data_IF_507502519049
#
_entry.id   IF_507502519049
#
_cell.length_a   1.000
_cell.length_b   1.000
_cell.length_c   1.000
_cell.angle_alpha   90.00
_cell.angle_beta   90.00
_cell.angle_gamma   90.00
#
_symmetry.space_group_name_H-M   'P 1'
#
loop_
_entity.id
_entity.type
_entity.pdbx_description
1 polymer ?
#
# COMPACT_ATOMS: atom_id res chain seq x y z
N UNK A 1 8.45 37.69 3.48
CA UNK A 1 9.20 36.07 2.67
C UNK A 1 9.42 35.57 3.57
N UNK A 2 8.34 34.25 3.78
CA UNK A 2 8.80 33.26 5.10
C UNK A 2 8.71 32.18 4.43
N UNK A 3 9.87 31.52 3.90
CA UNK A 3 9.94 30.27 3.41
C UNK A 3 8.77 29.32 3.82
N UNK A 4 8.28 28.36 2.59
CA UNK A 4 7.26 27.30 3.34
C UNK A 4 8.02 26.27 3.90
N UNK A 5 8.20 26.29 5.09
CA UNK A 5 9.27 25.37 5.81
C UNK A 5 7.70 23.93 5.54
N UNK A 6 7.86 22.80 5.13
CA UNK A 6 7.58 21.32 4.81
C UNK A 6 8.05 21.24 6.53
N UNK A 7 7.24 21.02 7.48
CA UNK A 7 7.10 20.01 8.65
C UNK A 7 7.81 19.38 8.51
N UNK A 8 9.09 19.23 8.62
CA UNK A 8 9.61 17.97 8.97
C UNK A 8 10.07 17.16 10.47
N UNK A 9 9.02 16.83 10.42
CA UNK A 9 9.55 16.37 11.89
C UNK A 9 10.33 14.89 11.94
N UNK A 10 11.82 15.44 11.57
CA UNK A 10 12.74 14.60 11.70
C UNK A 10 13.18 14.92 13.08
N UNK A 11 13.01 14.09 14.51
CA UNK A 11 13.76 13.52 15.25
C UNK A 11 13.36 11.80 15.47
N UNK A 12 14.08 11.21 14.32
CA UNK A 12 14.33 10.26 14.60
C UNK A 12 15.36 9.51 15.01
N UNK A 13 15.59 9.28 16.27
CA UNK A 13 16.37 7.99 16.95
C UNK A 13 16.00 7.05 16.31
N UNK A 14 17.08 6.81 15.22
CA UNK A 14 16.96 5.09 15.23
C UNK A 14 17.28 4.04 16.41
N UNK A 15 15.91 3.93 17.08
CA UNK A 15 15.67 2.91 17.95
C UNK A 15 15.44 1.81 16.44
N UNK A 16 16.12 0.95 15.93
CA UNK A 16 15.64 -0.07 15.66
C UNK A 16 14.93 -1.13 16.31
N UNK A 17 13.30 -0.94 16.86
CA UNK A 17 12.55 -1.20 16.67
C UNK A 17 12.63 -3.09 16.06
N UNK A 18 12.31 -3.73 17.06
CA UNK A 18 12.58 -5.38 16.19
C UNK A 18 11.46 -5.32 15.29
N UNK A 19 11.23 -5.06 13.77
CA UNK A 19 10.80 -5.34 12.83
C UNK A 19 9.71 -6.81 12.96
N UNK A 20 8.98 -6.91 14.36
CA UNK A 20 8.27 -8.11 14.34
C UNK A 20 7.59 -8.40 13.32
N UNK A 21 7.76 -9.14 12.71
CA UNK A 21 7.29 -9.34 11.26
C UNK A 21 5.38 -9.03 11.41
N UNK A 22 4.92 -7.73 10.81
CA UNK A 22 4.05 -7.54 10.97
C UNK A 22 3.28 -8.39 10.01
N UNK A 23 2.11 -9.26 10.08
CA UNK A 23 1.56 -10.26 9.38
C UNK A 23 0.68 -8.92 8.24
N UNK A 24 0.95 -8.56 7.34
CA UNK A 24 0.78 -7.70 6.37
C UNK A 24 -0.56 -8.67 5.16
N UNK A 25 -1.86 -7.89 4.99
CA UNK A 25 -2.41 -8.39 4.11
C UNK A 25 -1.55 -8.61 2.78
N UNK A 26 -0.97 -9.67 2.33
CA UNK A 26 -0.82 -9.63 0.69
C UNK A 26 -2.07 -10.35 0.21
N UNK A 27 -2.47 -9.25 -1.00
CA UNK A 27 -4.05 -9.89 -1.15
C UNK A 27 -3.06 -10.55 -2.76
N UNK A 28 -3.55 -12.08 -2.53
CA UNK A 28 -3.53 -13.26 -3.49
C UNK A 28 -4.41 -13.09 -4.73
N UNK A 29 -4.10 -12.87 -5.81
CA UNK A 29 -5.24 -13.30 -7.08
C UNK A 29 -4.42 -14.36 -7.75
N UNK A 30 -5.47 -15.71 -7.77
CA UNK A 30 -4.84 -16.82 -8.23
C UNK A 30 -4.93 -16.53 -9.34
N UNK A 31 -4.13 -17.39 -10.27
CA UNK A 31 -4.24 -17.35 -12.02
C UNK A 31 -5.33 -18.19 -12.43
N UNK A 32 -6.00 -19.30 -11.48
CA UNK A 32 -7.37 -19.94 -12.53
C UNK A 32 -8.44 -19.06 -11.66
N UNK A 33 -8.46 -17.87 -11.79
CA UNK A 33 -9.49 -17.02 -11.25
C UNK A 33 -9.16 -15.52 -12.23
N UNK A 34 -8.14 -15.80 -13.17
CA UNK A 34 -8.16 -14.55 -13.88
C UNK A 34 -8.59 -14.83 -15.15
N UNK A 35 -9.01 -13.11 -15.65
CA UNK A 35 -9.38 -13.61 -17.38
C UNK A 35 -8.39 -13.71 -18.56
N UNK A 36 -8.59 -14.86 -19.07
CA UNK A 36 -7.32 -15.20 -20.01
C UNK A 36 -7.17 -14.90 -21.57
N UNK A 37 -6.67 -15.15 -22.32
CA UNK A 37 -6.80 -14.88 -24.11
C UNK A 37 -5.61 -15.08 -24.98
N UNK A 38 -5.91 -15.31 -25.39
CA UNK A 38 -4.44 -15.84 -26.70
C UNK A 38 -3.84 -17.29 -26.87
N UNK A 39 -4.20 -17.90 -25.63
CA UNK A 39 -3.31 -19.11 -25.60
C UNK A 39 -2.92 -19.52 -24.13
N UNK A 40 -4.02 -19.69 -23.08
CA UNK A 40 -3.29 -19.57 -21.83
C UNK A 40 -4.69 -21.01 -21.24
N UNK A 41 -3.84 -21.99 -20.85
CA UNK A 41 -4.78 -23.20 -20.03
C UNK A 41 -4.51 -23.19 -18.77
N UNK A 42 -5.30 -23.84 -17.72
CA UNK A 42 -4.79 -23.87 -16.48
C UNK A 42 -5.00 -25.54 -16.02
N UNK A 43 -3.98 -25.51 -15.55
CA UNK A 43 -3.45 -27.43 -15.39
C UNK A 43 -2.82 -27.59 -13.76
N UNK A 44 -3.52 -28.89 -13.69
CA UNK A 44 -3.04 -29.23 -12.26
C UNK A 44 -1.92 -30.01 -12.11
N UNK A 45 -1.43 -30.85 -13.66
CA UNK A 45 -0.31 -31.64 -13.51
C UNK A 45 0.23 -31.23 -14.99
N UNK A 46 1.64 -31.31 -14.99
CA UNK A 46 2.44 -32.44 -14.37
C UNK A 46 3.74 -31.55 -13.13
N UNK A 47 2.99 -30.17 -13.22
CA UNK A 47 3.66 -29.02 -12.53
C UNK A 47 3.45 -28.89 -10.90
N UNK A 48 3.99 -29.61 -9.92
CA UNK A 48 3.46 -29.28 -8.53
C UNK A 48 4.45 -28.47 -8.07
N UNK A 49 3.67 -27.76 -6.82
CA UNK A 49 4.02 -27.03 -5.66
C UNK A 49 3.38 -25.05 -6.42
N UNK A 50 2.25 -25.30 -7.59
CA UNK A 50 1.49 -24.20 -7.30
C UNK A 50 0.59 -24.11 -6.08
N UNK A 51 -0.08 -23.22 -5.83
CA UNK A 51 -1.03 -23.00 -4.39
C UNK A 51 -2.47 -23.04 -5.25
N UNK A 52 -3.38 -22.83 -4.28
CA UNK A 52 -4.80 -22.84 -4.69
C UNK A 52 -5.58 -23.81 -5.98
N UNK A 53 -6.18 -23.95 -6.80
CA UNK A 53 -6.49 -24.95 -7.70
C UNK A 53 -5.24 -25.80 -8.90
N UNK A 54 -4.95 -24.44 -9.21
CA UNK A 54 -4.24 -25.04 -10.76
C UNK A 54 -3.37 -23.97 -11.00
N UNK A 55 -2.35 -24.11 -11.78
CA UNK A 55 -1.64 -22.97 -12.25
C UNK A 55 -1.83 -22.35 -13.48
N UNK A 56 -1.99 -21.30 -14.49
CA UNK A 56 -1.64 -21.28 -15.95
C UNK A 56 -0.45 -21.25 -16.38
N UNK A 57 -0.55 -21.83 -17.72
CA UNK A 57 -0.02 -22.48 -18.32
C UNK A 57 0.07 -21.76 -19.82
N UNK A 58 0.58 -20.76 -20.22
CA UNK A 58 1.07 -20.37 -21.38
C UNK A 58 2.02 -21.12 -22.78
N UNK A 59 0.23 -21.23 -23.68
CA UNK A 59 0.92 -22.39 -25.09
C UNK A 59 0.94 -21.31 -26.46
N UNK A 60 0.24 -19.95 -26.10
CA UNK A 60 -0.05 -19.03 -26.88
C UNK A 60 1.09 -18.41 -27.41
N UNK A 61 0.63 -17.74 -28.32
CA UNK A 61 1.80 -16.78 -28.61
C UNK A 61 2.42 -15.48 -28.23
N UNK A 62 3.12 -14.26 -28.85
CA UNK A 62 2.97 -12.99 -28.01
C UNK A 62 2.05 -12.51 -27.76
N UNK A 63 1.33 -11.51 -26.92
CA UNK A 63 0.48 -10.79 -26.42
C UNK A 63 -1.19 -11.71 -25.80
N UNK A 64 -0.96 -13.32 -25.54
CA UNK A 64 -1.56 -14.15 -24.54
C UNK A 64 -0.99 -13.55 -22.99
N UNK A 65 -2.26 -13.36 -22.55
CA UNK A 65 -2.82 -12.65 -20.97
C UNK A 65 -3.18 -13.38 -19.92
N UNK A 66 -3.20 -12.82 -19.23
CA UNK A 66 -4.10 -12.75 -17.65
C UNK A 66 -4.28 -11.83 -17.26
N UNK A 67 -5.31 -11.63 -16.79
CA UNK A 67 -6.10 -10.24 -16.58
C UNK A 67 -6.88 -10.46 -15.43
N UNK A 68 -6.35 -9.85 -14.00
CA UNK A 68 -7.13 -9.59 -12.75
C UNK A 68 -7.80 -8.17 -12.51
N UNK A 69 -8.94 -7.87 -12.01
CA UNK A 69 -9.45 -6.98 -11.53
C UNK A 69 -9.18 -6.93 -9.74
N UNK A 70 -8.57 -5.72 -9.82
CA UNK A 70 -8.14 -5.68 -7.92
C UNK A 70 -8.98 -4.13 -7.72
N UNK A 71 -8.84 -3.87 -6.39
CA UNK A 71 -9.28 -2.64 -5.73
C UNK A 71 -8.29 -2.29 -4.28
N UNK A 72 -8.14 -0.90 -5.25
CA UNK A 72 -7.29 -0.47 -3.91
C UNK A 72 -7.71 0.26 -3.40
N UNK A 73 -7.29 0.99 -1.54
CA UNK A 73 -8.25 1.58 -1.27
C UNK A 73 -7.70 2.96 -0.96
N UNK A 74 -5.97 3.03 -1.01
CA UNK A 74 -5.22 4.09 -1.13
C UNK A 74 -4.40 4.46 -2.48
N UNK A 75 -4.41 5.64 -3.32
CA UNK A 75 -3.44 5.63 -3.65
C UNK A 75 -2.14 5.79 -3.61
N UNK A 76 -1.30 5.32 -4.17
CA UNK A 76 0.25 4.91 -3.84
C UNK A 76 1.56 3.96 -4.79
N UNK A 77 2.49 3.81 -4.04
CA UNK A 77 2.97 2.36 -5.10
C UNK A 77 2.57 1.39 -4.50
N UNK A 78 2.03 0.81 -4.83
CA UNK A 78 1.92 -0.77 -4.66
C UNK A 78 2.98 -1.85 -5.93
N UNK A 79 3.59 -2.89 -4.29
CA UNK A 79 4.38 -4.04 -5.49
C UNK A 79 3.29 -4.62 -5.95
N UNK A 80 3.42 -5.22 -7.35
CA UNK A 80 2.70 -6.22 -8.17
C UNK A 80 3.89 -7.36 -8.12
N UNK A 81 3.53 -8.33 -7.68
CA UNK A 81 4.35 -9.62 -7.32
C UNK A 81 3.65 -10.96 -8.33
N UNK A 82 4.31 -11.81 -9.73
CA UNK A 82 4.05 -12.85 -10.04
C UNK A 82 4.93 -14.06 -9.14
N UNK A 83 4.17 -15.00 -9.07
CA UNK A 83 4.60 -16.05 -8.81
C UNK A 83 4.37 -17.18 -9.81
N UNK A 84 5.78 -17.34 -10.27
CA UNK A 84 6.14 -18.61 -11.69
C UNK A 84 7.10 -19.13 -11.68
N UNK A 85 6.89 -20.04 -12.95
CA UNK A 85 7.69 -20.86 -13.37
C UNK A 85 8.14 -21.31 -14.37
N UNK A 86 9.88 -21.30 -14.68
CA UNK A 86 9.62 -21.46 -15.94
C UNK A 86 11.62 -21.91 -15.55
N UNK A 87 12.08 -22.74 -17.09
CA UNK A 87 12.91 -23.58 -17.47
C UNK A 87 14.29 -22.48 -17.83
N UNK A 88 13.42 -21.59 -18.63
CA UNK A 88 14.44 -20.69 -19.26
C UNK A 88 13.97 -18.80 -18.89
N UNK A 89 14.28 -17.98 -19.86
CA UNK A 89 13.75 -16.64 -19.53
C UNK A 89 12.65 -16.37 -20.23
N UNK A 90 11.09 -15.98 -19.75
CA UNK A 90 10.44 -15.92 -20.69
C UNK A 90 9.52 -14.51 -20.33
N UNK A 91 10.05 -13.08 -20.26
CA UNK A 91 9.61 -11.92 -20.07
C UNK A 91 8.03 -12.12 -20.42
N UNK A 92 7.46 -11.12 -19.44
CA UNK A 92 6.27 -10.65 -19.58
C UNK A 92 5.48 -8.73 -19.44
N UNK A 93 5.09 -8.53 -20.24
CA UNK A 93 4.58 -7.02 -20.42
C UNK A 93 3.51 -7.20 -19.14
N UNK A 94 3.45 -6.03 -18.28
CA UNK A 94 3.02 -4.88 -17.26
C UNK A 94 1.91 -3.76 -17.87
N UNK A 95 0.54 -4.60 -17.53
CA UNK A 95 -0.34 -3.15 -17.66
C UNK A 95 -1.22 -2.94 -16.94
N UNK A 96 -1.68 -1.34 -16.47
CA UNK A 96 -2.18 -1.26 -15.79
C UNK A 96 -3.58 -0.24 -16.60
N UNK A 97 -4.97 -0.57 -15.97
CA UNK A 97 -6.07 -0.44 -17.06
C UNK A 97 -5.49 0.02 -18.27
N UNK A 98 -5.29 -1.01 -19.02
CA UNK A 98 -4.83 -1.20 -20.38
C UNK A 98 -3.81 -0.24 -20.39
N UNK A 99 -2.53 0.34 -19.77
CA UNK A 99 -1.39 1.21 -19.96
C UNK A 99 -0.05 0.33 -19.64
N UNK A 100 0.29 0.00 -20.89
CA UNK A 100 1.63 -0.69 -20.42
C UNK A 100 2.83 -0.38 -19.91
N UNK A 101 3.00 -0.77 -18.70
CA UNK A 101 3.86 0.14 -17.38
C UNK A 101 5.35 -0.21 -18.22
N UNK A 102 6.19 0.69 -18.21
CA UNK A 102 8.38 0.93 -18.29
C UNK A 102 8.57 -0.67 -18.01
N UNK A 103 8.14 -0.94 -16.51
CA UNK A 103 8.21 -2.00 -16.00
C UNK A 103 7.58 -3.50 -16.88
N UNK A 104 8.34 -4.52 -16.40
CA UNK A 104 7.61 -5.43 -16.67
C UNK A 104 8.40 -6.60 -15.79
N UNK A 105 7.93 -7.87 -16.25
CA UNK A 105 8.48 -9.20 -15.43
C UNK A 105 9.89 -9.93 -16.58
N UNK A 106 11.08 -9.88 -15.91
CA UNK A 106 12.04 -10.33 -16.53
C UNK A 106 11.63 -11.73 -16.96
N UNK A 107 10.95 -12.61 -15.52
CA UNK A 107 10.49 -13.65 -15.73
C UNK A 107 12.20 -15.05 -15.94
N UNK A 108 12.96 -14.69 -14.97
CA UNK A 108 14.38 -15.52 -15.08
C UNK A 108 14.17 -16.67 -14.98
N UNK A 109 14.73 -17.82 -15.31
CA UNK A 109 14.96 -19.66 -15.38
C UNK A 109 14.47 -19.76 -13.54
N UNK A 110 13.58 -20.52 -13.12
CA UNK A 110 13.72 -20.99 -11.73
C UNK A 110 14.40 -22.30 -11.89
N UNK A 111 14.60 -22.86 -13.77
CA UNK A 111 15.60 -24.18 -13.35
C UNK A 111 14.56 -25.01 -13.45
N UNK A 112 13.52 -25.45 -13.05
CA UNK A 112 12.48 -26.55 -13.66
C UNK A 112 10.90 -25.89 -13.74
N UNK A 113 10.42 -26.58 -14.22
CA UNK A 113 8.66 -26.44 -13.82
C UNK A 113 8.07 -26.42 -12.86
N UNK A 114 8.88 -27.18 -12.07
CA UNK A 114 8.28 -27.54 -10.49
C UNK A 114 9.11 -26.78 -9.22
N UNK A 115 9.92 -25.67 -9.79
CA UNK A 115 10.55 -24.89 -9.03
C UNK A 115 10.04 -23.33 -9.46
N UNK A 116 9.51 -22.84 -8.14
CA UNK A 116 8.59 -21.70 -8.13
C UNK A 116 9.25 -20.81 -7.45
N UNK A 117 9.66 -19.14 -8.50
CA UNK A 117 9.92 -18.00 -7.86
C UNK A 117 9.24 -17.15 -7.80
N UNK A 118 8.89 -16.22 -6.96
CA UNK A 118 8.36 -14.29 -6.66
C UNK A 118 8.97 -13.34 -7.69
N UNK A 119 8.81 -12.49 -8.29
CA UNK A 119 9.07 -11.61 -9.09
C UNK A 119 8.64 -10.08 -8.73
N UNK A 120 8.77 -9.12 -8.53
CA UNK A 120 8.52 -8.01 -8.12
C UNK A 120 8.46 -6.89 -9.06
N UNK A 121 7.89 -5.98 -9.08
CA UNK A 121 7.38 -4.59 -10.08
C UNK A 121 6.79 -3.73 -9.34
N UNK A 122 7.09 -2.22 -8.74
CA UNK A 122 6.29 -1.71 -8.62
C UNK A 122 5.62 -0.67 -9.68
N UNK A 123 4.27 -0.11 -8.49
CA UNK A 123 3.25 0.39 -10.16
C UNK A 123 2.59 1.43 -9.28
N UNK A 124 2.50 2.58 -9.84
CA UNK A 124 1.88 3.61 -9.22
C UNK A 124 0.07 3.23 -9.29
N UNK A 125 -0.62 3.12 -8.21
CA UNK A 125 -2.19 3.08 -8.61
C UNK A 125 -2.82 3.65 -7.68
N UNK A 126 -4.25 4.26 -8.39
CA UNK A 126 -4.90 5.13 -7.62
C UNK A 126 -5.90 4.75 -6.66
N UNK A 127 -6.75 5.49 -5.85
CA UNK A 127 -7.59 4.34 -5.22
C UNK A 127 -8.78 4.45 -6.00
N UNK A 128 -9.05 2.81 -5.65
CA UNK A 128 -10.52 1.90 -6.58
C UNK A 128 -9.97 0.81 -7.40
N UNK A 129 -10.78 0.81 -8.82
CA UNK A 129 -10.84 -0.52 -9.12
C UNK A 129 -9.48 -0.23 -10.22
N UNK A 130 -8.93 -1.42 -10.27
CA UNK A 130 -8.02 -1.75 -11.63
C UNK A 130 -8.17 -2.62 -12.26
N UNK A 131 -7.13 -2.49 -13.24
CA UNK A 131 -7.55 -4.17 -14.23
C UNK A 131 -5.85 -4.32 -14.01
N UNK A 132 -5.11 -4.71 -13.47
CA UNK A 132 -3.61 -5.88 -14.04
C UNK A 132 -3.69 -6.81 -14.96
N UNK A 133 -2.73 -6.75 -16.04
CA UNK A 133 -3.07 -7.26 -16.89
C UNK A 133 -1.30 -8.01 -16.97
N UNK A 134 -0.83 -9.00 -17.51
CA UNK A 134 0.82 -9.53 -17.67
C UNK A 134 0.17 -10.15 -18.78
N UNK A 135 1.21 -9.75 -20.28
CA UNK A 135 1.27 -10.39 -21.52
C UNK A 135 2.42 -10.81 -21.56
N UNK A 136 2.21 -11.93 -22.46
CA UNK A 136 3.62 -12.48 -23.46
C UNK A 136 4.60 -11.62 -23.75
N UNK A 137 5.54 -11.38 -23.76
CA UNK A 137 6.34 -10.57 -24.81
C UNK A 137 6.92 -11.28 -25.80
N UNK A 138 6.79 -12.79 -25.71
CA UNK A 138 7.70 -13.49 -26.65
C UNK A 138 6.70 -14.86 -26.94
N UNK A 139 6.87 -15.29 -27.68
CA UNK A 139 5.89 -16.76 -28.43
C UNK A 139 5.83 -17.92 -27.10
N UNK A 140 7.02 -17.58 -26.18
CA UNK A 140 7.11 -18.65 -25.01
C UNK A 140 6.75 -17.83 -23.28
N UNK A 141 5.77 -18.41 -23.04
CA UNK A 141 5.44 -17.59 -21.94
C UNK A 141 5.54 -18.70 -20.38
N UNK A 142 5.74 -18.30 -18.87
CA UNK A 142 5.85 -18.77 -17.88
C UNK A 142 4.65 -19.90 -18.07
N UNK A 143 4.87 -20.66 -16.33
CA UNK A 143 3.93 -21.31 -15.66
C UNK A 143 3.68 -19.93 -14.71
N UNK A 144 2.20 -19.60 -14.79
CA UNK A 144 1.89 -18.68 -13.36
C UNK A 144 0.84 -19.23 -12.77
N UNK A 145 1.02 -18.73 -11.31
CA UNK A 145 0.27 -19.60 -10.15
C UNK A 145 -0.48 -18.54 -9.92
N UNK A 146 0.10 -17.32 -9.62
CA UNK A 146 -0.65 -16.13 -9.02
C UNK A 146 -0.06 -14.97 -8.86
N UNK A 147 -0.79 -13.78 -8.64
CA UNK A 147 -0.36 -12.59 -8.71
C UNK A 147 -0.85 -12.09 -7.35
N UNK A 148 0.19 -11.57 -6.88
CA UNK A 148 -0.34 -10.42 -5.09
C UNK A 148 0.04 -9.06 -5.67
N UNK A 149 -0.61 -8.26 -4.86
CA UNK A 149 -0.52 -6.99 -4.33
C UNK A 149 -0.24 -6.45 -2.82
N UNK A 150 0.84 -5.55 -3.05
CA UNK A 150 1.22 -5.49 -1.52
C UNK A 150 1.23 -3.67 -1.51
N UNK A 151 1.01 -3.00 -0.76
CA UNK A 151 0.92 -1.91 -0.65
C UNK A 151 -0.35 -1.15 -0.10
N UNK A 152 -0.36 0.13 -0.23
CA UNK A 152 0.62 1.27 -0.91
C UNK A 152 1.80 1.17 0.10
N UNK A 153 2.76 1.31 -0.24
CA UNK A 153 4.28 1.87 0.31
C UNK A 153 4.12 2.80 0.70
N UNK A 154 4.17 4.07 0.22
CA UNK A 154 4.00 5.34 0.18
C UNK A 154 2.51 5.92 0.23
N UNK A 155 1.77 5.60 0.26
CA UNK A 155 0.16 6.14 0.41
C UNK A 155 -0.06 6.98 2.02
N UNK A 156 -0.93 7.95 1.73
CA UNK A 156 -0.94 8.77 2.40
C UNK A 156 -2.37 8.31 3.27
N UNK A 157 -3.17 8.68 3.91
CA UNK A 157 -4.38 8.56 4.71
C UNK A 157 -4.56 9.82 5.98
N UNK A 158 -6.15 10.88 4.83
CA UNK A 158 -5.88 12.22 5.46
C UNK A 158 -6.59 11.24 6.91
N UNK A 159 -6.06 12.28 8.45
CA UNK A 159 -6.52 12.21 9.36
C UNK A 159 -7.57 13.05 9.65
N UNK A 160 -7.35 14.44 9.32
CA UNK A 160 -8.22 15.80 9.11
C UNK A 160 -8.22 16.50 8.03
N UNK A 161 -8.72 16.70 7.21
CA UNK A 161 -8.89 17.67 6.06
C UNK A 161 -9.37 18.91 6.43
N UNK A 162 -8.65 20.27 5.93
CA UNK A 162 -9.22 21.32 6.42
C UNK A 162 -10.64 21.72 6.67
N UNK A 163 -10.40 22.48 7.79
CA UNK A 163 -11.98 22.94 8.25
C UNK A 163 -12.83 21.51 8.62
N UNK A 164 -11.64 20.58 9.45
CA UNK A 164 -12.44 18.91 10.63
C UNK A 164 -11.92 18.95 11.41
N UNK A 165 -12.71 18.32 12.70
CA UNK A 165 -12.77 18.05 13.80
C UNK A 165 -12.45 16.70 14.48
N UNK A 166 -11.60 16.08 15.03
CA UNK A 166 -11.64 14.41 15.69
C UNK A 166 -11.98 14.86 17.26
N UNK A 167 -12.92 14.25 17.58
CA UNK A 167 -13.39 14.47 19.00
C UNK A 167 -12.28 13.84 20.28
N UNK A 168 -12.34 13.65 21.69
CA UNK A 168 -11.91 12.84 22.54
C UNK A 168 -12.41 11.15 22.37
N UNK A 169 -11.20 10.35 21.99
CA UNK A 169 -11.49 8.69 21.86
C UNK A 169 -11.49 8.65 20.01
N UNK A 170 -11.33 9.24 19.50
CA UNK A 170 -11.42 9.03 18.42
C UNK A 170 -10.05 9.11 17.42
N UNK A 171 -9.96 8.22 16.51
CA UNK A 171 -8.49 7.80 15.86
C UNK A 171 -8.85 7.38 14.39
N UNK A 172 -7.76 7.85 13.16
CA UNK A 172 -7.61 7.07 12.03
C UNK A 172 -6.66 6.65 11.99
N UNK A 173 -6.56 5.88 10.82
CA UNK A 173 -5.48 4.54 10.48
C UNK A 173 -4.76 5.27 9.39
N UNK A 174 -3.10 5.21 9.55
CA UNK A 174 -2.48 4.93 8.14
C UNK A 174 -3.38 3.99 6.99
N UNK A 175 -3.04 3.80 5.84
CA UNK A 175 -3.45 3.43 4.84
C UNK A 175 -3.33 1.25 5.51
N UNK A 176 -2.06 0.97 5.87
CA UNK A 176 -2.00 -0.62 6.20
C UNK A 176 -2.54 -0.52 7.76
N UNK A 177 -2.86 0.33 8.26
CA UNK A 177 -2.87 0.50 9.61
C UNK A 177 -2.20 -0.36 10.62
N UNK A 178 -0.37 0.35 10.08
CA UNK A 178 0.60 0.16 11.08
C UNK A 178 0.67 1.22 12.00
N UNK A 179 -0.12 2.58 11.86
CA UNK A 179 -0.04 3.49 12.56
C UNK A 179 -1.65 4.06 12.75
N UNK A 180 -2.02 4.88 13.73
CA UNK A 180 -3.02 5.28 14.46
C UNK A 180 -2.69 7.18 14.47
N UNK A 181 -3.62 7.81 14.12
CA UNK A 181 -3.45 9.37 14.80
C UNK A 181 -4.64 9.37 15.36
N UNK A 182 -5.13 10.29 16.21
CA UNK A 182 -6.39 10.78 17.24
C UNK A 182 -5.60 11.60 18.22
N UNK A 183 -6.92 12.10 18.28
CA UNK A 183 -7.38 12.05 19.96
C UNK A 183 -7.45 11.28 21.44
N UNK A 184 -6.73 10.89 22.04
CA UNK A 184 -6.82 9.87 23.44
C UNK A 184 -8.14 9.92 24.05
N UNK A 185 -8.95 9.67 25.00
CA UNK A 185 -9.93 9.46 25.86
C UNK A 185 -9.21 10.43 27.32
N UNK A 186 -8.09 10.63 27.30
CA UNK A 186 -7.51 11.95 27.86
C UNK A 186 -7.51 13.51 27.64
N UNK A 187 -7.38 13.24 26.42
CA UNK A 187 -7.36 14.69 25.56
C UNK A 187 -6.42 15.00 24.85
N UNK A 188 -5.25 14.07 24.56
CA UNK A 188 -3.86 14.16 24.01
C UNK A 188 -3.87 13.78 22.50
N UNK A 189 -3.26 14.86 21.62
CA UNK A 189 -3.18 14.21 20.48
C UNK A 189 -2.29 13.36 20.63
N UNK A 190 -2.01 11.96 19.85
CA UNK A 190 -1.48 10.96 19.94
C UNK A 190 -1.15 10.04 18.74
N UNK A 191 0.15 9.72 18.34
CA UNK A 191 0.39 8.81 17.26
C UNK A 191 0.96 7.62 18.18
N UNK A 192 0.19 6.66 17.28
CA UNK A 192 0.17 5.22 18.22
C UNK A 192 0.79 4.40 17.15
N UNK A 193 1.14 3.05 17.17
CA UNK A 193 0.94 1.81 16.44
C UNK A 193 -0.53 1.00 16.71
N UNK A 194 -0.75 0.66 15.27
CA UNK A 194 -2.45 0.77 14.91
C UNK A 194 -2.56 -0.80 15.91
N UNK A 195 -1.94 -1.92 15.64
CA UNK A 195 -2.24 -2.99 16.63
C UNK A 195 -2.03 -2.81 18.09
N UNK A 196 -0.80 -2.43 18.28
CA UNK A 196 -0.39 -2.44 20.01
C UNK A 196 -0.82 -1.44 21.16
N UNK A 197 -1.65 -0.50 20.25
CA UNK A 197 -1.82 0.90 20.67
C UNK A 197 -0.77 1.41 21.39
N UNK A 198 0.77 1.32 21.51
CA UNK A 198 1.73 1.60 21.72
C UNK A 198 1.90 3.40 21.45
N UNK A 199 1.63 4.04 22.09
CA UNK A 199 2.29 5.46 22.24
C UNK A 199 3.49 5.36 21.61
N UNK A 200 3.68 6.33 20.53
CA UNK A 200 4.75 6.36 19.27
C UNK A 200 5.35 7.67 19.82
N UNK A 201 4.07 8.84 19.96
CA UNK A 201 4.20 10.36 19.77
C UNK A 201 2.75 10.69 20.48
N UNK A 202 3.38 11.84 21.76
CA UNK A 202 1.76 12.20 21.77
C UNK A 202 2.11 14.59 22.23
N UNK A 203 0.85 14.75 22.02
CA UNK A 203 1.15 16.67 22.07
C UNK A 203 1.91 16.66 23.49
N UNK A 204 1.60 15.84 24.84
CA UNK A 204 1.75 15.71 26.35
C UNK A 204 0.76 16.85 26.81
N UNK A 205 -0.51 16.83 26.23
CA UNK A 205 -1.44 18.08 27.09
C UNK A 205 -2.76 17.27 26.59
N UNK A 206 -2.81 17.00 28.05
CA UNK A 206 -4.43 16.38 28.60
C UNK A 206 -5.37 17.25 28.36
N UNK A 207 -7.09 16.98 28.64
CA UNK A 207 -7.72 18.13 28.72
C UNK A 207 -8.74 18.59 27.21
N UNK A 208 -7.98 18.07 26.38
CA UNK A 208 -8.70 18.47 25.13
C UNK A 208 -9.78 17.59 24.88
N UNK A 209 -10.63 18.17 24.24
CA UNK A 209 -11.74 17.58 23.86
C UNK A 209 -12.12 17.50 22.23
N UNK A 210 -11.16 18.24 21.75
CA UNK A 210 -10.95 18.34 20.27
C UNK A 210 -9.93 18.88 19.19
N UNK A 211 -9.58 18.08 18.32
CA UNK A 211 -8.51 18.44 17.46
C UNK A 211 -8.92 18.59 16.08
N UNK A 212 -8.90 20.07 16.03
CA UNK A 212 -8.88 20.86 14.80
C UNK A 212 -8.23 21.17 13.89
N UNK A 213 -8.44 20.90 12.45
CA UNK A 213 -7.33 21.14 11.20
C UNK A 213 -7.67 22.59 10.57
N UNK A 214 -7.07 23.73 11.64
CA UNK A 214 -7.86 25.24 11.08
C UNK A 214 -7.42 25.25 9.26
N UNK A 215 -8.91 25.71 8.64
CA UNK A 215 -8.27 26.85 7.47
C UNK A 215 -6.77 27.36 7.41
N UNK A 216 -6.47 27.91 8.33
CA UNK A 216 -4.98 28.99 8.01
C UNK A 216 -3.84 27.84 7.76
N UNK A 217 -3.98 26.66 8.03
CA UNK A 217 -2.94 25.11 8.25
C UNK A 217 -2.77 25.16 9.66
N UNK A 218 -2.99 25.38 10.49
CA UNK A 218 -2.95 25.30 11.99
C UNK A 218 -3.38 23.65 12.57
N UNK A 219 -2.92 22.55 13.06
CA UNK A 219 -3.36 21.88 13.85
C UNK A 219 -3.68 22.34 15.28
N UNK A 220 -4.96 21.93 16.14
CA UNK A 220 -4.85 22.78 17.18
C UNK A 220 -5.66 21.46 17.76
N UNK A 221 -5.03 21.70 19.18
CA UNK A 221 -6.31 20.42 20.61
C UNK A 221 -6.78 22.02 21.40
N UNK A 222 -7.94 21.74 21.87
CA UNK A 222 -8.78 22.79 22.08
C UNK A 222 -9.74 21.50 23.24
N UNK A 223 -9.91 22.58 24.68
CA UNK A 223 -10.64 22.06 25.33
C UNK A 223 -12.23 22.27 25.68
N UNK A 224 -13.35 21.59 26.49
CA UNK A 224 -14.45 22.05 25.93
C UNK A 224 -14.93 23.36 25.92
N UNK A 225 -14.50 24.42 26.53
CA UNK A 225 -14.49 25.81 26.33
C UNK A 225 -13.83 26.33 25.33
N UNK A 226 -13.51 25.57 24.09
CA UNK A 226 -12.76 25.76 23.01
C UNK A 226 -11.39 26.53 22.82
N UNK A 227 -11.02 26.43 24.14
CA UNK A 227 -9.64 27.16 24.57
C UNK A 227 -8.60 26.26 23.91
N UNK A 228 -7.63 26.66 23.12
CA UNK A 228 -6.56 26.30 22.62
C UNK A 228 -5.73 26.16 23.43
N UNK A 229 -5.29 24.85 23.73
CA UNK A 229 -4.67 23.99 24.71
C UNK A 229 -3.01 23.23 24.14
N UNK A 230 -3.31 23.19 22.90
CA UNK A 230 -2.06 22.91 22.28
C UNK A 230 -2.48 23.42 20.28
N UNK A 231 -1.26 23.62 19.74
CA UNK A 231 -0.75 24.22 19.01
C UNK A 231 0.34 23.69 17.83
N UNK A 232 0.72 22.86 16.52
CA UNK A 232 1.58 22.84 15.97
C UNK A 232 2.31 24.19 15.20
N UNK A 233 1.82 24.80 15.50
CA UNK A 233 1.93 26.35 15.09
C UNK A 233 2.68 26.15 13.87
N UNK A 234 1.91 25.81 12.89
CA UNK A 234 1.96 25.57 11.74
C UNK A 234 1.18 26.56 10.83
N UNK A 235 1.13 27.22 9.38
CA UNK A 235 0.68 27.98 8.52
C UNK A 235 0.53 27.88 7.03
N UNK A 236 -0.06 27.39 6.63
CA UNK A 236 -0.78 26.69 4.99
C UNK A 236 -1.66 26.12 4.62
N UNK A 237 -2.65 27.82 4.43
CA UNK A 237 -4.32 27.65 3.88
C UNK A 237 -4.34 26.54 3.29
N UNK A 238 -5.36 25.40 3.35
CA UNK A 238 -5.67 24.38 2.87
C UNK A 238 -4.86 23.23 3.36
N UNK A 239 -3.63 23.34 3.96
CA UNK A 239 -3.29 22.08 4.85
C UNK A 239 -4.41 20.91 5.58
N UNK A 240 -3.74 19.69 5.29
CA UNK A 240 -4.54 18.73 6.33
C UNK A 240 -3.42 18.22 7.05
N UNK A 241 -4.05 17.27 8.16
CA UNK A 241 -3.35 16.63 8.52
C UNK A 241 -3.47 14.96 8.39
N UNK A 242 -2.16 14.50 8.16
CA UNK A 242 -2.37 13.08 7.57
C UNK A 242 -1.01 11.93 7.97
N UNK A 243 -1.05 10.48 7.59
CA UNK A 243 -0.39 9.78 8.27
C UNK A 243 0.41 8.40 6.90
N UNK A 244 0.94 8.22 7.53
CA UNK A 244 1.62 7.05 6.55
C UNK A 244 2.03 6.14 6.77
N UNK A 245 2.20 4.69 6.02
CA UNK A 245 2.86 3.80 7.09
C UNK A 245 4.73 3.59 6.94
N UNK A 246 5.36 4.59 6.52
CA UNK A 246 6.30 5.05 6.78
C UNK A 246 7.12 5.89 8.16
N UNK A 247 5.73 6.44 8.64
CA UNK A 247 6.30 7.29 9.64
C UNK A 247 6.50 8.77 9.78
N UNK A 248 6.46 8.68 7.72
CA UNK A 248 6.58 9.98 7.64
C UNK A 248 5.59 10.98 7.16
N UNK A 249 5.07 11.72 7.73
CA UNK A 249 4.02 12.63 7.72
C UNK A 249 4.43 13.96 8.54
#
# INVERSE_FOLDING_TARGET
MRLALYLVIVLFRLLTLPQKALSFTIDIYQAEDAVSSGGVSTEIEPNTGYTGRCYADFYGGQGAFLLWNINTTFEGHYSIALRYASPNSRPMDLYVDDVKQSIGFAIATTRTWKDWKREDAKVHLESGAHQIKVAQLTDEGPNIDWLSIEGPLDGQSTILDSDQVLKAGEFRSSPRGLFKAGLDKDGQLVIQEGMSSTVIWTSGRRGGDTCYMQRDGNLVVRDASMDTIWSSSTFGPGARFAIDDLGLG
#
